data_IF_338990141987
#
_entry.id   IF_338990141987
#
_cell.length_a   1.000
_cell.length_b   1.000
_cell.length_c   1.000
_cell.angle_alpha   90.00
_cell.angle_beta   90.00
_cell.angle_gamma   90.00
#
_symmetry.space_group_name_H-M   'P 1'
#
loop_
_entity.id
_entity.type
_entity.pdbx_description
1 polymer ?
#
# COMPACT_ATOMS: atom_id res chain seq x y z
N UNK A 1 -6.13 -5.49 27.38
CA UNK A 1 -6.66 -5.11 26.26
C UNK A 1 -5.40 -5.26 25.13
N UNK A 2 -6.02 -5.54 24.12
CA UNK A 2 -4.69 -5.97 23.11
C UNK A 2 -4.34 -5.28 22.38
N UNK A 3 -2.84 -5.04 22.31
CA UNK A 3 -2.28 -3.63 22.15
C UNK A 3 -2.13 -4.34 20.03
N UNK A 4 -2.87 -3.08 20.08
CA UNK A 4 -3.23 -3.59 17.95
C UNK A 4 -1.64 -2.60 17.74
N UNK A 5 -0.93 -3.38 16.62
CA UNK A 5 0.38 -3.22 16.15
C UNK A 5 -0.03 -2.38 15.22
N UNK A 6 1.46 -1.51 14.79
CA UNK A 6 1.74 -1.09 13.34
C UNK A 6 1.85 -1.78 12.14
N UNK A 7 1.41 -1.90 11.18
CA UNK A 7 1.42 -2.33 10.06
C UNK A 7 2.27 -1.67 8.93
N UNK A 8 3.51 -2.20 8.96
CA UNK A 8 4.50 -2.10 7.34
C UNK A 8 3.75 -2.76 6.51
N UNK A 9 3.58 -2.48 5.42
CA UNK A 9 2.90 -2.72 3.89
C UNK A 9 3.55 -2.67 2.87
N UNK A 10 4.11 -3.14 2.21
CA UNK A 10 4.75 -2.98 0.93
C UNK A 10 4.07 -3.57 -0.08
N UNK A 11 3.80 -2.89 -0.87
CA UNK A 11 2.92 -3.68 -2.47
C UNK A 11 4.04 -3.87 -3.54
N UNK A 12 3.11 -4.68 -4.16
CA UNK A 12 4.54 -4.86 -5.53
C UNK A 12 3.54 -5.15 -6.94
N UNK A 13 4.10 -4.88 -7.72
CA UNK A 13 3.37 -5.13 -8.92
C UNK A 13 2.47 -6.25 -9.00
N UNK A 14 2.98 -7.04 -8.96
CA UNK A 14 2.03 -8.40 -8.79
C UNK A 14 0.85 -7.93 -7.60
N UNK A 15 -0.27 -8.58 -7.59
CA UNK A 15 -1.14 -8.40 -6.39
C UNK A 15 -0.95 -9.40 -5.44
N UNK A 16 0.52 -8.69 -4.39
CA UNK A 16 1.22 -9.05 -3.10
C UNK A 16 1.06 -8.01 -2.84
N UNK A 17 1.18 -8.56 -1.20
CA UNK A 17 1.90 -7.37 -0.32
C UNK A 17 2.94 -7.93 0.36
N UNK A 18 4.21 -7.39 0.92
CA UNK A 18 4.81 -8.18 2.41
C UNK A 18 4.32 -7.31 3.22
N UNK A 19 3.95 -7.96 4.75
CA UNK A 19 3.26 -7.55 5.61
C UNK A 19 4.54 -7.84 7.07
N UNK A 20 4.26 -6.77 7.65
CA UNK A 20 5.86 -6.91 8.59
C UNK A 20 5.24 -6.02 10.17
N UNK A 21 5.90 -6.21 11.31
CA UNK A 21 4.98 -5.56 12.16
C UNK A 21 6.79 -5.04 12.57
N UNK A 22 7.09 -4.51 13.79
CA UNK A 22 8.65 -4.02 14.41
C UNK A 22 8.94 -5.47 15.00
N UNK A 23 8.43 -6.41 14.92
CA UNK A 23 8.66 -7.93 15.89
C UNK A 23 8.99 -8.92 14.74
N UNK A 24 8.05 -9.34 13.66
CA UNK A 24 7.91 -10.08 12.48
C UNK A 24 8.49 -9.41 11.27
N UNK A 25 9.39 -10.47 10.50
CA UNK A 25 9.91 -10.14 9.33
C UNK A 25 8.48 -10.34 8.60
N UNK A 26 8.78 -9.62 7.30
CA UNK A 26 7.86 -9.42 5.96
C UNK A 26 7.66 -10.84 5.40
N UNK A 27 6.31 -10.69 6.03
CA UNK A 27 5.93 -12.07 5.10
C UNK A 27 4.70 -11.59 3.86
N UNK A 28 5.09 -12.27 2.82
CA UNK A 28 4.42 -12.17 1.81
C UNK A 28 2.58 -12.96 1.75
N UNK A 29 2.04 -11.72 1.68
CA UNK A 29 0.40 -12.16 1.11
C UNK A 29 0.16 -11.80 -0.11
N UNK A 30 -0.95 -12.72 -0.67
CA UNK A 30 -1.56 -12.65 -2.04
C UNK A 30 -2.39 -12.31 -1.53
N UNK A 31 -2.60 -10.74 -2.37
CA UNK A 31 -3.86 -10.14 -2.46
C UNK A 31 -4.82 -10.40 -3.34
N UNK A 32 -6.18 -10.48 -3.02
CA UNK A 32 -7.73 -10.04 -3.70
C UNK A 32 -8.35 -8.97 -2.99
N UNK A 33 -9.70 -8.41 -3.86
CA UNK A 33 -10.16 -7.38 -3.37
C UNK A 33 -10.52 -7.56 -1.82
N UNK A 34 -11.00 -8.57 -1.59
CA UNK A 34 -11.53 -8.86 -0.24
C UNK A 34 -10.37 -8.91 1.11
N UNK A 35 -9.23 -9.39 0.67
CA UNK A 35 -7.89 -9.40 1.34
C UNK A 35 -7.32 -8.03 1.72
N UNK A 36 -7.95 -6.92 0.31
CA UNK A 36 -7.06 -5.86 0.17
C UNK A 36 -7.77 -4.87 1.07
N UNK A 37 -9.62 -4.94 1.10
CA UNK A 37 -10.25 -3.96 1.97
C UNK A 37 -10.03 -4.70 3.46
N UNK A 38 -9.64 -5.51 3.92
CA UNK A 38 -9.41 -6.06 5.07
C UNK A 38 -8.43 -5.58 5.59
N UNK A 39 -7.32 -5.44 5.04
CA UNK A 39 -5.97 -4.76 5.25
C UNK A 39 -6.20 -2.95 5.90
N UNK A 40 -7.06 -2.75 4.52
CA UNK A 40 -6.83 -1.37 4.21
C UNK A 40 -7.85 -0.49 5.75
N UNK A 41 -8.29 -1.45 6.49
CA UNK A 41 -9.80 -1.58 7.62
C UNK A 41 -8.96 -1.64 8.43
N UNK A 42 -8.21 -1.98 8.46
CA UNK A 42 -7.38 -2.30 9.81
C UNK A 42 -6.53 -1.01 10.15
N UNK A 43 -5.60 -1.02 8.52
CA UNK A 43 -4.73 -0.14 8.67
C UNK A 43 -5.42 1.89 8.90
N UNK A 44 -6.68 1.77 8.80
CA UNK A 44 -7.83 2.71 9.05
C UNK A 44 -8.12 2.88 10.86
N UNK A 45 -8.79 1.82 11.07
CA UNK A 45 -9.60 1.33 12.09
C UNK A 45 -9.09 0.43 13.57
N UNK A 46 -7.66 -0.24 13.11
CA UNK A 46 -6.95 -0.89 13.91
C UNK A 46 -7.93 -2.31 13.93
N UNK A 47 -9.48 -2.73 13.40
CA UNK A 47 -10.05 -3.36 13.41
C UNK A 47 -10.00 -5.00 13.22
N UNK A 48 -9.16 -6.33 13.92
CA UNK A 48 -8.61 -7.49 13.56
C UNK A 48 -9.23 -8.18 12.72
N UNK A 49 -11.17 -7.50 12.58
CA UNK A 49 -11.93 -8.62 12.35
C UNK A 49 -11.46 -9.68 10.23
N UNK A 50 -11.62 -10.37 10.18
CA UNK A 50 -10.87 -10.33 9.07
C UNK A 50 -12.31 -10.92 8.18
N UNK A 51 -13.57 -10.69 7.92
CA UNK A 51 -14.64 -10.96 7.25
C UNK A 51 -14.69 -11.70 6.30
N UNK A 52 -14.14 -12.60 6.81
CA UNK A 52 -14.17 -14.36 5.83
C UNK A 52 -13.28 -14.32 4.67
N UNK A 53 -11.82 -13.43 4.89
CA UNK A 53 -11.14 -13.55 3.67
C UNK A 53 -10.40 -14.66 3.11
N UNK A 54 -10.31 -15.17 2.31
CA UNK A 54 -9.83 -16.33 1.92
C UNK A 54 -8.84 -16.17 0.70
N UNK A 55 -7.43 -16.15 1.18
CA UNK A 55 -6.22 -15.60 0.20
C UNK A 55 -5.94 -16.70 -0.91
N UNK A 56 -6.58 -18.07 -0.77
CA UNK A 56 -6.56 -18.63 -1.48
C UNK A 56 -7.33 -18.62 -3.02
N UNK A 57 -8.00 -17.81 -2.64
CA UNK A 57 -9.04 -17.35 -4.09
C UNK A 57 -7.96 -15.79 -5.21
N UNK A 58 -7.34 -16.22 -5.89
CA UNK A 58 -6.64 -15.73 -7.11
C UNK A 58 -7.31 -14.70 -8.10
N UNK A 59 -7.14 -13.35 -7.89
CA UNK A 59 -8.26 -12.15 -9.12
C UNK A 59 -6.93 -11.71 -9.45
N UNK A 60 -7.07 -11.62 -10.96
CA UNK A 60 -6.12 -10.86 -12.05
C UNK A 60 -6.45 -9.37 -11.75
N UNK A 61 -5.64 -8.97 -10.75
CA UNK A 61 -5.46 -7.20 -10.70
C UNK A 61 -4.26 -6.58 -11.55
N UNK A 62 -4.68 -6.22 -12.75
CA UNK A 62 -3.44 -5.91 -13.32
C UNK A 62 -3.60 -4.48 -13.04
N UNK A 63 -2.04 -3.50 -12.80
CA UNK A 63 -1.86 -2.34 -12.01
C UNK A 63 -2.50 -2.04 -10.76
N UNK A 64 -2.13 -2.87 -9.68
CA UNK A 64 -2.91 -3.15 -8.80
C UNK A 64 -2.03 -1.84 -7.67
N UNK A 65 -0.70 -1.67 -7.71
CA UNK A 65 -0.12 -0.90 -6.82
C UNK A 65 -0.62 0.41 -7.54
N UNK A 66 -0.56 1.03 -9.11
CA UNK A 66 -1.29 2.42 -9.35
C UNK A 66 -2.69 2.69 -9.12
N UNK A 67 -3.09 1.78 -9.24
CA UNK A 67 -4.68 1.81 -9.20
C UNK A 67 -5.24 2.05 -7.72
N UNK A 68 -4.37 1.84 -6.32
CA UNK A 68 -4.45 1.78 -4.98
C UNK A 68 -3.92 3.10 -4.80
N UNK A 69 -2.67 3.28 -5.35
CA UNK A 69 -2.08 4.80 -5.31
C UNK A 69 -3.23 5.72 -5.78
N UNK A 70 -4.03 5.71 -6.65
CA UNK A 70 -4.65 6.73 -7.35
C UNK A 70 -5.91 6.94 -6.09
N UNK A 71 -6.34 5.71 -6.13
CA UNK A 71 -7.90 5.53 -4.82
C UNK A 71 -7.15 6.43 -3.67
N UNK A 72 -5.86 5.92 -2.89
CA UNK A 72 -5.32 6.85 -1.67
C UNK A 72 -5.42 8.18 -2.18
N UNK A 73 -5.07 8.48 -3.44
CA UNK A 73 -4.89 10.04 -3.62
C UNK A 73 -5.98 11.02 -3.90
N UNK A 74 -7.21 10.36 -4.32
CA UNK A 74 -8.45 10.59 -4.19
C UNK A 74 -9.26 10.72 -2.92
N UNK A 75 -9.05 9.73 -2.53
CA UNK A 75 -9.44 9.46 -0.62
C UNK A 75 -8.90 10.93 -0.20
N UNK A 76 -7.73 11.57 -0.69
CA UNK A 76 -7.65 12.75 -0.28
C UNK A 76 -6.36 12.28 1.16
N UNK A 77 -6.14 11.11 0.89
CA UNK A 77 -4.99 10.90 2.06
C UNK A 77 -3.64 11.32 2.16
N UNK A 78 -3.07 10.93 3.23
CA UNK A 78 -1.65 11.55 3.48
C UNK A 78 -0.33 10.69 2.77
N UNK A 79 0.11 11.15 1.60
CA UNK A 79 0.90 10.56 1.05
C UNK A 79 2.12 11.46 0.96
N UNK A 80 3.14 10.47 1.44
CA UNK A 80 4.56 11.69 1.05
C UNK A 80 5.35 10.90 -0.28
N UNK A 81 6.30 11.62 -1.11
CA UNK A 81 7.37 10.92 -1.50
C UNK A 81 8.38 11.20 -0.71
N UNK A 82 8.75 9.69 -0.88
CA UNK A 82 10.61 9.38 -0.42
C UNK A 82 11.12 10.16 -0.95
N UNK A 83 12.01 11.16 -0.63
CA UNK A 83 12.98 12.21 -1.80
C UNK A 83 14.25 11.30 -1.49
N UNK A 84 15.18 11.10 -2.70
CA UNK A 84 16.39 10.53 -3.10
C UNK A 84 17.14 11.00 -3.60
N UNK A 85 18.42 10.84 -2.98
CA UNK A 85 19.38 11.21 -2.91
C UNK A 85 19.76 11.51 -4.13
N UNK A 86 19.39 10.54 -5.20
CA UNK A 86 19.66 10.94 -6.50
C UNK A 86 18.23 10.72 -7.70
N UNK A 87 18.58 11.25 -8.59
CA UNK A 87 17.70 11.34 -9.46
C UNK A 87 17.35 9.97 -11.05
N UNK A 88 18.24 9.39 -10.74
CA UNK A 88 18.01 7.84 -11.66
C UNK A 88 18.06 7.00 -11.39
N UNK A 89 16.51 6.96 -10.58
CA UNK A 89 15.87 6.02 -10.48
C UNK A 89 14.91 5.56 -11.72
N UNK A 90 14.60 4.33 -11.74
CA UNK A 90 13.24 4.01 -12.59
C UNK A 90 12.31 3.84 -11.63
N UNK A 91 12.19 4.28 -10.48
CA UNK A 91 11.08 3.86 -9.77
C UNK A 91 10.61 5.12 -9.05
N UNK A 92 9.41 5.35 -8.16
CA UNK A 92 9.54 6.33 -7.40
C UNK A 92 9.04 5.98 -6.33
N UNK A 93 9.44 5.96 -4.87
CA UNK A 93 8.70 5.68 -3.54
C UNK A 93 7.94 6.79 -3.26
N UNK A 94 6.90 6.01 -2.53
CA UNK A 94 5.88 6.65 -2.21
C UNK A 94 5.63 5.91 -0.69
N UNK A 95 5.19 6.77 0.19
CA UNK A 95 4.76 6.17 1.56
C UNK A 95 3.09 7.07 2.18
N UNK A 96 1.87 5.92 2.02
CA UNK A 96 0.92 6.15 2.53
C UNK A 96 1.04 6.20 4.06
N UNK A 97 0.36 7.34 4.67
CA UNK A 97 0.18 6.90 6.28
C UNK A 97 -1.11 6.87 6.95
N UNK A 98 -1.21 5.63 7.49
CA UNK A 98 -2.46 5.69 8.65
C UNK A 98 -2.33 5.14 9.89
N UNK A 99 -3.36 5.35 10.19
CA UNK A 99 -3.70 5.61 12.00
C UNK A 99 -2.39 4.23 12.75
N UNK A 100 -2.83 3.15 11.81
CA UNK A 100 -1.97 1.79 12.56
C UNK A 100 -1.19 0.95 11.71
N UNK A 101 -0.60 2.21 10.57
CA UNK A 101 0.49 1.59 9.76
C UNK A 101 1.20 2.90 8.74
N UNK A 102 1.47 1.83 7.89
CA UNK A 102 1.96 2.55 6.57
C UNK A 102 2.12 1.79 5.72
N UNK A 103 1.38 2.42 4.23
CA UNK A 103 2.03 1.62 2.98
C UNK A 103 2.87 2.21 1.80
N UNK A 104 3.57 1.43 1.95
CA UNK A 104 5.07 1.77 1.21
C UNK A 104 4.66 1.08 -0.27
N UNK A 105 5.02 2.31 -1.37
CA UNK A 105 4.78 2.02 -3.06
C UNK A 105 6.40 2.18 -3.47
N UNK A 106 6.42 1.39 -4.71
CA UNK A 106 7.55 1.32 -5.53
C UNK A 106 7.14 1.12 -6.99
N UNK A 107 6.89 2.39 -7.36
CA UNK A 107 6.02 2.48 -8.79
C UNK A 107 6.88 2.67 -10.00
N UNK A 108 7.06 2.45 -10.88
CA UNK A 108 8.13 2.72 -12.09
C UNK A 108 7.43 4.36 -12.50
N UNK A 109 8.52 4.62 -12.58
CA UNK A 109 8.71 6.64 -13.15
C UNK A 109 8.03 6.33 -14.26
N UNK A 110 6.73 6.78 -14.69
CA UNK A 110 6.08 6.76 -16.04
C UNK A 110 5.91 8.78 -15.98
N UNK A 111 5.51 9.13 -16.86
CA UNK A 111 5.61 10.44 -17.44
C UNK A 111 3.87 10.63 -16.91
N UNK A 112 2.86 9.37 -16.88
CA UNK A 112 1.32 9.39 -16.74
C UNK A 112 1.27 9.52 -15.02
N UNK A 113 2.14 8.85 -14.06
CA UNK A 113 2.29 8.74 -12.77
C UNK A 113 2.76 10.27 -12.25
N UNK A 114 3.62 10.80 -12.96
CA UNK A 114 4.52 11.89 -12.52
C UNK A 114 3.92 12.87 -12.49
N UNK A 115 2.97 13.18 -14.09
CA UNK A 115 1.82 14.39 -14.11
C UNK A 115 0.52 13.94 -13.24
N UNK A 116 0.48 12.78 -13.05
CA UNK A 116 -0.66 12.71 -11.76
C UNK A 116 -0.43 13.50 -10.66
N UNK A 117 0.78 12.47 -9.88
CA UNK A 117 1.21 13.29 -8.90
C UNK A 117 1.64 14.66 -8.40
N UNK A 118 1.78 15.23 -9.45
CA UNK A 118 2.14 16.87 -9.45
C UNK A 118 0.81 17.20 -9.38
N UNK A 119 -0.20 16.97 -10.24
CA UNK A 119 -1.29 17.58 -9.67
C UNK A 119 -2.60 17.60 -8.99
N UNK A 120 -2.12 16.57 -7.99
CA UNK A 120 -2.50 16.36 -6.32
C UNK A 120 -1.42 16.98 -5.55
N UNK A 121 -0.14 17.49 -6.09
CA UNK A 121 0.69 18.08 -5.15
C UNK A 121 1.73 17.37 -4.41
N UNK A 122 1.91 16.41 -5.07
CA UNK A 122 2.80 14.93 -4.52
C UNK A 122 3.98 15.01 -5.11
#
# INVERSE_FOLDING_TARGET
MEQKKNLSVRLDDTPCAWIGTSNMTRLRYLLNTASWKWITNYLETGSPDDFKVFPSIREALPDFQATELKALVDTKRRIYKIPFLRETQSHLNLVAVFCFGKIYFQISRTATIVEYLNAHNI
#
